data_IF_491648535356
#
_entry.id   IF_491648535356
#
_cell.length_a   1.000
_cell.length_b   1.000
_cell.length_c   1.000
_cell.angle_alpha   90.00
_cell.angle_beta   90.00
_cell.angle_gamma   90.00
#
_symmetry.space_group_name_H-M   'P 1'
#
loop_
_entity.id
_entity.type
_entity.pdbx_description
1 polymer ?
#
# COMPACT_ATOMS: atom_id res chain seq x y z
N UNK A 1 -75.15 59.65 -22.49
CA UNK A 1 -75.83 58.75 -21.47
C UNK A 1 -75.17 57.40 -20.76
N UNK A 2 -74.40 57.62 -20.16
CA UNK A 2 -73.59 55.99 -19.54
C UNK A 2 -74.60 55.07 -19.22
N UNK A 3 -73.95 53.50 -19.99
CA UNK A 3 -74.49 52.32 -19.72
C UNK A 3 -73.57 51.90 -18.90
N UNK A 4 -74.03 51.39 -17.57
CA UNK A 4 -74.01 50.60 -16.88
C UNK A 4 -73.26 49.60 -16.90
N UNK A 5 -72.00 48.79 -16.90
CA UNK A 5 -71.61 47.63 -16.76
C UNK A 5 -71.17 47.14 -15.16
N UNK A 6 -72.08 46.31 -14.59
CA UNK A 6 -71.52 45.88 -13.39
C UNK A 6 -70.33 45.06 -12.99
N UNK A 7 -69.38 45.45 -12.35
CA UNK A 7 -68.81 44.62 -11.74
C UNK A 7 -69.26 44.44 -10.76
N UNK A 8 -69.88 42.95 -10.45
CA UNK A 8 -70.26 42.01 -9.22
C UNK A 8 -69.16 41.54 -8.49
N UNK A 9 -68.79 42.13 -7.16
CA UNK A 9 -68.53 41.18 -5.88
C UNK A 9 -68.75 40.29 -5.57
N UNK A 10 -67.96 39.23 -5.33
CA UNK A 10 -67.98 38.27 -4.25
C UNK A 10 -67.02 38.65 -3.17
N UNK A 11 -67.78 39.36 -2.36
CA UNK A 11 -67.28 39.21 -0.83
C UNK A 11 -66.80 38.22 -0.21
N UNK A 12 -65.68 37.91 0.25
CA UNK A 12 -65.25 36.81 1.45
C UNK A 12 -64.70 38.01 2.22
N UNK A 13 -65.74 38.71 3.42
CA UNK A 13 -65.85 38.66 4.68
C UNK A 13 -65.52 37.42 5.41
N UNK A 14 -64.09 37.03 5.52
CA UNK A 14 -63.99 36.67 7.24
C UNK A 14 -62.46 36.50 7.50
N UNK A 15 -62.67 36.95 8.66
CA UNK A 15 -62.06 37.37 10.07
C UNK A 15 -60.66 36.29 10.38
N UNK A 16 -60.19 35.99 9.12
CA UNK A 16 -58.93 34.74 10.15
C UNK A 16 -57.82 35.17 8.48
N UNK A 17 -57.88 36.07 7.80
CA UNK A 17 -56.29 36.79 7.04
C UNK A 17 -55.58 37.59 8.09
N UNK A 18 -56.13 37.92 8.89
CA UNK A 18 -55.19 38.80 9.77
C UNK A 18 -55.20 38.43 10.96
N UNK A 19 -54.48 37.48 11.23
CA UNK A 19 -53.32 36.29 11.95
C UNK A 19 -51.99 37.43 11.43
N UNK A 20 -51.97 38.60 12.34
CA UNK A 20 -50.49 38.74 12.04
C UNK A 20 -49.97 37.32 12.48
N UNK A 21 -49.20 36.62 11.70
CA UNK A 21 -48.00 35.65 11.65
C UNK A 21 -47.09 36.17 12.51
N UNK A 22 -47.32 35.43 14.23
CA UNK A 22 -46.15 36.16 14.38
C UNK A 22 -44.64 36.41 13.96
N UNK A 23 -44.17 37.61 13.61
CA UNK A 23 -42.97 37.91 13.49
C UNK A 23 -41.84 36.58 13.86
N UNK A 24 -41.36 35.51 13.47
CA UNK A 24 -40.11 35.23 13.74
C UNK A 24 -40.30 34.36 14.99
N UNK A 25 -41.29 33.71 15.15
CA UNK A 25 -41.35 32.93 16.45
C UNK A 25 -39.80 31.63 15.89
N UNK A 26 -38.57 32.12 15.58
CA UNK A 26 -37.39 31.38 15.86
C UNK A 26 -36.78 31.33 17.10
N UNK A 27 -36.84 30.22 17.83
CA UNK A 27 -36.69 30.48 19.53
C UNK A 27 -35.25 31.60 19.28
N UNK A 28 -35.75 32.65 20.05
CA UNK A 28 -34.62 33.53 20.13
C UNK A 28 -32.92 32.68 19.97
N UNK A 29 -31.82 33.16 18.99
CA UNK A 29 -30.45 32.63 19.14
C UNK A 29 -30.40 31.39 18.28
N UNK A 30 -31.54 30.65 17.74
CA UNK A 30 -30.51 29.47 16.98
C UNK A 30 -30.59 29.66 15.60
N UNK A 31 -29.51 30.47 15.12
CA UNK A 31 -29.19 30.44 13.86
C UNK A 31 -28.54 29.18 12.92
N UNK A 32 -28.71 29.16 11.54
CA UNK A 32 -27.95 27.94 10.58
C UNK A 32 -26.62 27.86 11.05
N UNK A 33 -25.97 28.49 11.42
CA UNK A 33 -24.97 28.62 11.03
C UNK A 33 -23.92 28.44 12.33
N UNK A 34 -24.59 28.38 13.26
CA UNK A 34 -24.17 28.69 15.24
C UNK A 34 -23.46 27.63 15.36
N UNK A 35 -24.07 26.34 15.23
CA UNK A 35 -23.21 24.94 15.46
C UNK A 35 -22.71 24.23 14.14
N UNK A 36 -21.52 24.11 13.90
CA UNK A 36 -20.43 23.57 13.29
C UNK A 36 -21.08 21.55 13.21
N UNK A 37 -20.61 21.47 12.19
CA UNK A 37 -20.47 19.92 11.96
C UNK A 37 -21.39 18.38 12.41
N UNK A 38 -22.51 19.61 12.02
CA UNK A 38 -23.86 18.65 12.54
C UNK A 38 -24.38 18.60 13.38
N UNK A 39 -24.38 19.56 14.38
CA UNK A 39 -24.37 19.98 15.59
C UNK A 39 -25.53 20.48 16.04
N UNK A 40 -26.67 20.14 16.88
CA UNK A 40 -27.99 20.40 16.36
C UNK A 40 -28.33 21.47 17.77
N UNK A 41 -28.60 22.97 17.55
CA UNK A 41 -28.65 24.40 18.50
C UNK A 41 -30.07 23.83 19.18
N UNK A 42 -29.89 23.88 20.64
CA UNK A 42 -30.67 23.68 21.80
C UNK A 42 -30.96 25.20 22.43
N UNK A 43 -32.36 25.75 21.99
CA UNK A 43 -32.53 27.04 22.50
C UNK A 43 -32.45 26.89 24.01
N UNK A 44 -32.37 27.69 24.69
CA UNK A 44 -32.35 27.84 26.12
C UNK A 44 -33.36 28.84 26.51
N UNK A 45 -34.59 28.76 28.05
CA UNK A 45 -35.67 29.34 27.54
C UNK A 45 -34.85 30.05 28.66
N UNK A 46 -35.02 31.48 28.93
CA UNK A 46 -34.81 32.32 29.21
C UNK A 46 -33.68 32.89 29.65
N UNK A 47 -32.60 32.92 28.49
CA UNK A 47 -31.42 33.66 27.53
C UNK A 47 -29.98 33.97 28.11
N UNK A 48 -29.63 33.00 28.97
CA UNK A 48 -28.18 32.85 29.20
C UNK A 48 -27.31 31.69 29.03
N UNK A 49 -27.69 31.80 26.89
CA UNK A 49 -26.59 31.47 26.18
C UNK A 49 -27.16 29.90 25.56
N UNK A 50 -27.09 29.54 24.45
CA UNK A 50 -27.35 28.69 23.18
C UNK A 50 -26.42 27.43 23.21
N UNK A 51 -26.77 26.56 23.26
CA UNK A 51 -25.80 25.63 23.49
C UNK A 51 -26.10 24.14 22.46
N UNK A 52 -24.82 24.08 21.85
CA UNK A 52 -25.23 23.03 21.07
C UNK A 52 -24.57 21.53 20.99
N UNK A 53 -25.44 20.94 21.20
CA UNK A 53 -25.15 19.25 20.94
C UNK A 53 -24.81 18.77 19.90
N UNK A 54 -23.16 18.69 20.17
CA UNK A 54 -22.61 17.99 19.14
C UNK A 54 -22.69 16.58 18.55
N UNK A 55 -22.91 16.79 16.99
CA UNK A 55 -22.78 14.92 16.71
C UNK A 55 -21.70 14.39 16.86
N UNK A 56 -21.81 12.93 17.33
CA UNK A 56 -20.62 12.00 17.80
C UNK A 56 -19.40 12.33 16.86
N UNK A 57 -18.14 12.62 17.19
CA UNK A 57 -16.39 12.85 16.86
C UNK A 57 -16.04 14.35 17.00
N UNK A 58 -17.49 15.22 17.38
CA UNK A 58 -16.62 16.80 17.39
C UNK A 58 -17.07 16.89 19.13
N UNK A 59 -16.36 18.38 19.52
CA UNK A 59 -16.41 18.81 20.56
C UNK A 59 -16.34 20.76 20.32
N UNK A 60 -16.51 21.24 21.64
CA UNK A 60 -16.19 22.49 21.47
C UNK A 60 -17.70 23.43 21.78
N UNK A 61 -17.60 24.47 22.21
CA UNK A 61 -19.44 25.33 22.44
C UNK A 61 -20.24 25.14 21.44
N UNK A 62 -19.47 25.36 20.05
CA UNK A 62 -19.93 25.30 18.59
C UNK A 62 -19.89 23.82 18.06
N UNK A 63 -19.34 23.11 18.74
CA UNK A 63 -18.81 21.95 17.76
C UNK A 63 -17.85 21.90 16.41
N UNK A 64 -17.09 23.32 16.82
CA UNK A 64 -15.96 23.54 15.75
C UNK A 64 -14.63 22.55 15.86
N UNK A 65 -14.33 21.78 16.51
CA UNK A 65 -13.61 21.43 16.70
C UNK A 65 -13.47 19.81 17.01
N UNK A 66 -12.78 18.97 15.69
CA UNK A 66 -12.81 17.37 15.62
C UNK A 66 -12.44 17.07 17.07
N UNK A 67 -12.91 15.75 17.51
CA UNK A 67 -12.05 14.90 18.63
C UNK A 67 -11.30 14.23 17.75
N UNK A 68 -9.99 14.58 18.35
CA UNK A 68 -9.08 13.60 17.90
C UNK A 68 -8.69 12.16 18.47
N UNK A 69 -9.67 11.27 17.93
CA UNK A 69 -9.17 9.71 18.70
C UNK A 69 -8.22 9.05 19.06
N UNK A 70 -7.49 9.06 18.01
CA UNK A 70 -6.12 8.52 18.16
C UNK A 70 -5.39 9.20 19.03
N UNK A 71 -5.47 10.22 19.97
CA UNK A 71 -4.63 10.32 20.99
C UNK A 71 -5.07 9.65 22.24
N UNK A 72 -5.85 8.67 22.28
CA UNK A 72 -6.54 8.19 23.36
C UNK A 72 -6.38 6.56 23.24
N UNK A 73 -5.09 5.93 24.06
CA UNK A 73 -5.38 4.44 23.23
C UNK A 73 -4.87 4.07 21.92
N UNK A 74 -4.66 5.24 21.16
CA UNK A 74 -4.40 5.07 19.45
C UNK A 74 -5.64 4.60 18.47
N UNK A 75 -6.91 4.96 19.60
CA UNK A 75 -8.28 5.25 19.13
C UNK A 75 -8.62 3.33 18.97
N UNK A 76 -7.70 2.30 19.81
CA UNK A 76 -7.91 1.53 19.84
C UNK A 76 -7.62 0.42 18.37
N UNK A 77 -6.90 1.19 17.66
CA UNK A 77 -5.94 0.29 16.35
C UNK A 77 -5.11 -0.30 16.82
N UNK A 78 -4.48 -1.60 16.60
CA UNK A 78 -3.70 -2.42 16.69
C UNK A 78 -2.35 -2.04 15.78
N UNK A 79 -2.37 -1.26 14.66
CA UNK A 79 -1.53 -0.60 14.24
C UNK A 79 -1.66 1.00 14.09
N UNK A 80 -1.78 1.85 13.00
CA UNK A 80 -1.89 3.29 13.09
C UNK A 80 -2.89 3.35 12.84
N UNK A 81 -3.46 4.53 14.05
CA UNK A 81 -4.33 5.38 14.25
C UNK A 81 -4.38 6.91 13.11
N UNK A 82 -5.71 6.59 12.32
CA UNK A 82 -5.36 8.16 11.54
C UNK A 82 -7.31 8.62 11.71
N UNK A 83 -6.97 9.87 12.17
CA UNK A 83 -7.61 11.13 12.70
C UNK A 83 -8.23 11.61 11.20
N UNK A 84 -9.43 11.50 11.13
CA UNK A 84 -10.38 12.61 10.10
C UNK A 84 -11.45 13.30 10.42
N UNK A 85 -11.58 14.08 9.77
CA UNK A 85 -13.00 15.03 10.66
C UNK A 85 -14.10 14.10 10.54
N UNK A 86 -14.46 14.58 11.95
CA UNK A 86 -15.85 13.50 12.70
C UNK A 86 -15.55 11.98 12.79
N UNK A 87 -14.50 11.83 12.50
CA UNK A 87 -13.99 9.94 12.74
C UNK A 87 -12.35 9.92 12.67
N UNK A 88 -12.32 8.51 12.70
CA UNK A 88 -10.88 7.81 12.65
C UNK A 88 -11.10 6.82 11.95
N UNK A 89 -9.65 6.08 11.52
CA UNK A 89 -10.05 4.76 11.09
C UNK A 89 -8.43 3.95 11.25
N UNK A 90 -8.35 2.85 11.42
CA UNK A 90 -7.19 2.18 11.95
C UNK A 90 -6.60 1.96 10.32
N UNK A 91 -5.24 1.89 10.24
CA UNK A 91 -4.34 1.70 9.19
C UNK A 91 -3.42 0.62 9.58
N UNK A 92 -3.59 -0.43 8.29
CA UNK A 92 -2.53 -1.69 8.90
C UNK A 92 -1.29 -1.11 8.17
N UNK A 93 -0.08 -1.82 9.05
CA UNK A 93 1.41 -1.70 8.17
C UNK A 93 1.36 -2.50 6.89
N UNK A 94 2.27 -2.89 5.99
CA UNK A 94 2.53 -2.51 4.90
C UNK A 94 2.65 -4.51 5.09
N UNK A 95 1.96 -5.40 4.27
CA UNK A 95 2.07 -7.02 4.56
C UNK A 95 1.24 -7.34 5.91
N UNK A 96 0.28 -6.41 6.27
CA UNK A 96 -1.19 -6.82 6.59
C UNK A 96 -2.43 -6.05 6.38
N UNK A 97 -3.53 -7.20 6.31
CA UNK A 97 -4.76 -6.60 6.29
C UNK A 97 -5.67 -6.02 7.44
N UNK A 98 -6.53 -5.11 7.32
CA UNK A 98 -7.71 -5.14 8.27
C UNK A 98 -8.43 -6.05 8.17
N UNK A 99 -9.11 -6.35 9.43
CA UNK A 99 -9.89 -7.35 10.24
C UNK A 99 -11.26 -6.55 9.85
N UNK A 100 -12.52 -7.74 9.78
CA UNK A 100 -14.02 -6.55 9.91
C UNK A 100 -13.95 -6.09 11.05
N UNK A 101 -13.14 -5.68 12.03
CA UNK A 101 -13.40 -5.59 13.38
C UNK A 101 -13.00 -3.64 13.10
N UNK A 102 -12.37 -3.30 11.93
CA UNK A 102 -11.98 -2.34 12.09
C UNK A 102 -10.61 -1.54 12.30
N UNK A 103 -10.26 -2.62 13.52
CA UNK A 103 -9.25 -2.47 14.01
C UNK A 103 -8.22 -3.25 13.95
N UNK A 104 -8.14 -4.44 14.07
CA UNK A 104 -7.19 -5.09 14.36
C UNK A 104 -6.36 -5.83 12.70
N UNK A 105 -5.18 -5.59 13.23
CA UNK A 105 -4.37 -5.69 11.62
C UNK A 105 -4.01 -7.57 11.46
N UNK A 106 -4.52 -8.31 10.86
CA UNK A 106 -3.64 -9.43 10.17
C UNK A 106 -2.46 -9.82 9.22
N UNK A 107 -1.82 -10.43 9.36
CA UNK A 107 -1.02 -10.72 8.79
C UNK A 107 -1.21 -11.76 7.28
N UNK A 108 -0.26 -10.82 6.44
CA UNK A 108 -1.37 -11.42 4.87
C UNK A 108 -0.23 -12.44 4.46
N UNK A 109 -0.69 -13.62 4.32
CA UNK A 109 0.07 -14.94 4.52
C UNK A 109 0.21 -15.25 2.78
N UNK A 110 1.66 -14.48 2.51
CA UNK A 110 2.09 -14.36 1.23
C UNK A 110 2.18 -15.93 0.76
N UNK A 111 2.88 -16.55 1.11
CA UNK A 111 3.13 -17.60 0.85
C UNK A 111 1.74 -18.88 0.55
N UNK A 112 0.73 -18.41 0.69
CA UNK A 112 -0.94 -19.02 0.67
C UNK A 112 -0.86 -18.57 -0.77
N UNK A 113 -0.13 -17.65 -1.52
CA UNK A 113 -0.44 -16.85 -3.10
C UNK A 113 0.34 -17.85 -3.69
N UNK A 114 0.38 -18.75 -4.69
CA UNK A 114 1.37 -19.11 -5.34
C UNK A 114 2.93 -18.98 -4.82
N UNK A 115 2.90 -19.39 -3.27
CA UNK A 115 3.98 -19.81 -2.44
C UNK A 115 5.13 -18.66 -2.74
N UNK A 116 3.68 -17.52 -2.52
CA UNK A 116 4.58 -16.36 -2.40
C UNK A 116 6.07 -15.99 -3.97
N UNK A 117 5.80 -17.03 -4.84
CA UNK A 117 6.64 -17.02 -5.83
C UNK A 117 8.06 -17.76 -5.94
N UNK A 118 8.29 -18.09 -4.51
CA UNK A 118 9.26 -18.72 -4.29
C UNK A 118 9.78 -20.17 -5.18
N UNK A 119 10.87 -20.52 -5.97
CA UNK A 119 11.01 -21.61 -6.58
C UNK A 119 11.03 -23.25 -5.11
N UNK A 120 11.11 -22.80 -4.20
CA UNK A 120 11.47 -23.78 -3.65
C UNK A 120 10.32 -23.74 -2.41
N UNK A 121 10.95 -23.79 -0.80
CA UNK A 121 9.80 -23.45 0.58
C UNK A 121 9.81 -21.73 0.88
N UNK A 122 8.47 -21.28 0.67
CA UNK A 122 8.12 -20.50 1.00
C UNK A 122 7.74 -20.50 2.57
N UNK A 123 8.34 -18.97 3.58
CA UNK A 123 8.20 -19.31 4.76
C UNK A 123 7.62 -17.76 5.10
N UNK A 124 6.35 -17.93 5.81
CA UNK A 124 5.30 -16.99 6.15
C UNK A 124 5.88 -16.19 7.25
N UNK A 125 5.87 -15.04 7.25
CA UNK A 125 6.36 -13.95 8.02
C UNK A 125 5.48 -12.86 8.47
N UNK A 126 5.56 -12.04 10.00
CA UNK A 126 5.12 -11.18 10.31
C UNK A 126 5.52 -9.85 9.21
N UNK A 127 4.22 -9.42 8.50
CA UNK A 127 4.94 -8.03 7.55
C UNK A 127 5.38 -8.58 6.09
N UNK A 128 5.69 -9.66 5.61
CA UNK A 128 6.36 -10.30 4.60
C UNK A 128 6.78 -11.49 4.94
N UNK A 129 7.07 -12.56 3.61
CA UNK A 129 8.06 -13.62 3.35
C UNK A 129 9.20 -13.76 3.11
N UNK A 130 9.72 -15.15 3.34
CA UNK A 130 11.08 -15.45 2.64
C UNK A 130 11.05 -16.80 2.57
N UNK A 131 12.00 -16.65 0.73
CA UNK A 131 12.05 -18.20 0.83
C UNK A 131 13.36 -19.01 1.11
N UNK A 132 13.02 -20.47 1.09
CA UNK A 132 13.93 -21.09 1.86
C UNK A 132 14.77 -21.75 0.94
N UNK A 133 15.73 -22.31 0.96
CA UNK A 133 16.32 -23.64 0.38
C UNK A 133 16.86 -24.55 0.58
N UNK A 134 16.90 -25.83 -0.31
CA UNK A 134 17.29 -26.98 0.16
C UNK A 134 18.56 -26.77 0.63
N UNK A 135 19.41 -27.85 1.16
CA UNK A 135 20.56 -28.39 1.84
C UNK A 135 21.34 -27.96 0.66
N UNK A 136 22.34 -26.77 0.68
CA UNK A 136 23.15 -26.79 -0.65
C UNK A 136 22.76 -26.23 -1.45
N UNK A 137 21.87 -25.39 -1.62
CA UNK A 137 21.53 -24.42 -2.02
C UNK A 137 21.56 -22.79 -1.75
N UNK A 138 21.35 -21.75 -2.11
CA UNK A 138 21.13 -20.44 -1.31
C UNK A 138 19.86 -19.58 -2.85
N UNK A 139 19.38 -18.54 -1.72
CA UNK A 139 18.47 -17.88 -2.65
C UNK A 139 19.60 -16.83 -3.18
N UNK A 140 18.94 -16.38 -4.26
CA UNK A 140 19.44 -16.09 -5.93
C UNK A 140 19.54 -14.16 -5.15
N UNK A 141 20.19 -13.10 -5.91
CA UNK A 141 19.84 -11.87 -5.89
C UNK A 141 18.07 -11.14 -5.98
N UNK A 142 17.82 -12.22 -6.25
CA UNK A 142 16.16 -11.83 -6.45
C UNK A 142 15.08 -11.88 -5.16
N UNK A 143 15.62 -13.01 -4.45
CA UNK A 143 15.60 -13.39 -2.84
C UNK A 143 14.27 -14.89 -3.27
N UNK A 144 14.24 -15.36 -4.77
CA UNK A 144 12.78 -16.34 -5.10
C UNK A 144 13.62 -17.41 -5.38
N UNK A 145 14.65 -17.51 -6.20
CA UNK A 145 14.95 -18.40 -6.83
C UNK A 145 16.28 -19.32 -6.20
N UNK A 146 16.23 -20.70 -5.55
CA UNK A 146 17.43 -20.85 -5.48
C UNK A 146 18.33 -21.27 -6.26
N UNK A 147 19.68 -21.07 -5.96
CA UNK A 147 20.69 -21.68 -6.83
C UNK A 147 21.46 -22.38 -6.07
N UNK A 148 22.49 -23.13 -7.02
CA UNK A 148 23.05 -23.94 -6.21
C UNK A 148 24.47 -22.96 -5.28
N UNK A 149 24.77 -23.19 -3.99
CA UNK A 149 25.59 -22.56 -3.42
C UNK A 149 27.09 -23.19 -3.48
N UNK A 150 27.30 -24.49 -3.91
CA UNK A 150 28.45 -24.71 -4.48
C UNK A 150 28.43 -24.62 -5.81
N UNK A 151 28.84 -23.80 -6.55
CA UNK A 151 29.19 -23.54 -8.05
C UNK A 151 29.69 -24.67 -8.21
N UNK A 152 30.48 -25.72 -7.86
CA UNK A 152 31.05 -26.77 -8.43
C UNK A 152 30.09 -28.14 -8.45
N UNK A 153 29.73 -28.29 -7.48
CA UNK A 153 28.75 -29.49 -7.05
C UNK A 153 27.93 -29.54 -8.18
N UNK A 154 27.58 -28.85 -8.87
CA UNK A 154 26.84 -29.09 -9.93
C UNK A 154 27.32 -29.53 -11.46
N UNK A 155 27.12 -30.14 -11.98
CA UNK A 155 27.69 -30.35 -13.63
C UNK A 155 29.26 -29.64 -13.42
N UNK A 156 30.08 -29.75 -12.63
CA UNK A 156 31.63 -29.58 -12.22
C UNK A 156 31.51 -28.08 -12.72
N UNK A 157 30.39 -27.37 -12.43
CA UNK A 157 30.23 -25.86 -12.62
C UNK A 157 29.90 -25.29 -13.76
N UNK A 158 30.30 -26.26 -14.64
CA UNK A 158 29.93 -26.71 -16.39
C UNK A 158 31.42 -26.41 -16.55
N UNK A 159 32.40 -26.71 -15.80
CA UNK A 159 33.97 -26.32 -16.28
C UNK A 159 33.93 -27.77 -16.68
N UNK A 160 34.87 -27.60 -18.00
CA UNK A 160 35.51 -29.24 -18.65
C UNK A 160 36.43 -29.87 -18.11
N UNK A 161 37.55 -29.30 -16.65
CA UNK A 161 38.11 -29.88 -16.27
C UNK A 161 38.00 -30.03 -14.90
N UNK A 162 38.23 -28.62 -14.30
CA UNK A 162 38.49 -28.72 -13.03
C UNK A 162 37.46 -27.47 -12.76
N UNK A 163 36.90 -27.78 -11.53
CA UNK A 163 36.41 -26.54 -10.88
C UNK A 163 36.99 -26.08 -9.71
N UNK A 164 37.06 -25.08 -9.25
CA UNK A 164 37.79 -24.01 -8.31
C UNK A 164 37.00 -23.50 -7.79
N UNK A 165 36.47 -23.79 -6.16
CA UNK A 165 35.31 -23.20 -5.68
C UNK A 165 36.25 -21.72 -4.76
N UNK A 166 35.67 -20.62 -4.86
CA UNK A 166 36.57 -19.36 -4.43
C UNK A 166 35.18 -18.99 -3.20
N UNK A 167 35.90 -17.69 -2.80
CA UNK A 167 34.87 -17.58 -1.06
C UNK A 167 33.02 -17.19 -1.62
N UNK A 168 32.62 -17.79 -1.02
CA UNK A 168 30.96 -17.53 -1.31
C UNK A 168 30.33 -18.78 -2.23
N UNK A 169 30.02 -17.58 -2.94
CA UNK A 169 29.01 -18.02 -4.29
C UNK A 169 30.03 -18.28 -5.31
N UNK A 170 31.38 -18.07 -5.49
CA UNK A 170 32.17 -17.55 -6.80
C UNK A 170 33.09 -18.72 -6.78
N UNK A 171 33.57 -19.04 -8.42
CA UNK A 171 34.05 -20.32 -8.95
C UNK A 171 34.99 -20.06 -10.23
N UNK A 172 35.94 -20.72 -10.60
CA UNK A 172 36.63 -20.51 -11.37
C UNK A 172 37.11 -21.79 -12.30
N UNK A 173 36.78 -22.32 -13.36
CA UNK A 173 37.64 -23.32 -14.07
C UNK A 173 38.75 -23.01 -14.39
N UNK A 174 39.72 -24.68 -14.18
CA UNK A 174 41.09 -24.30 -14.47
C UNK A 174 41.01 -25.86 -15.42
N UNK A 175 42.26 -25.53 -15.93
CA UNK A 175 42.46 -26.78 -16.84
C UNK A 175 43.62 -27.76 -16.43
N UNK A 176 43.63 -29.00 -16.66
CA UNK A 176 44.85 -29.89 -16.51
C UNK A 176 46.13 -29.50 -17.31
N UNK A 177 47.45 -29.90 -16.80
CA UNK A 177 48.52 -29.93 -17.70
C UNK A 177 48.47 -30.05 -18.78
N UNK A 178 48.88 -29.11 -19.83
CA UNK A 178 48.75 -29.13 -21.10
C UNK A 178 47.88 -28.68 -21.78
N UNK A 179 47.12 -28.17 -21.22
CA UNK A 179 45.49 -27.25 -21.58
C UNK A 179 45.95 -26.05 -21.41
N UNK A 180 44.93 -25.00 -22.19
CA UNK A 180 44.76 -23.84 -21.49
C UNK A 180 43.23 -23.60 -21.79
N UNK A 181 43.27 -22.27 -20.91
CA UNK A 181 41.10 -22.18 -20.54
C UNK A 181 41.05 -21.01 -21.63
N UNK A 182 40.08 -21.50 -22.31
CA UNK A 182 39.53 -20.89 -23.35
C UNK A 182 38.70 -19.56 -22.44
N UNK A 183 38.32 -18.68 -23.76
CA UNK A 183 37.58 -17.20 -23.35
C UNK A 183 36.11 -17.40 -22.33
N UNK A 184 35.47 -18.49 -23.11
CA UNK A 184 34.36 -18.45 -22.16
C UNK A 184 34.62 -18.71 -20.62
N UNK A 185 35.59 -19.37 -20.45
CA UNK A 185 36.61 -19.58 -19.11
C UNK A 185 35.62 -20.83 -18.34
N UNK A 186 35.38 -21.27 -19.25
CA UNK A 186 34.43 -23.29 -19.19
C UNK A 186 35.74 -24.29 -19.77
N UNK A 187 35.69 -24.05 -21.18
CA UNK A 187 36.47 -25.29 -21.91
C UNK A 187 37.75 -25.04 -22.38
N UNK A 188 38.40 -26.62 -21.98
CA UNK A 188 39.96 -26.23 -22.12
C UNK A 188 40.38 -26.95 -23.30
N UNK A 189 41.33 -26.35 -24.28
CA UNK A 189 41.59 -26.87 -25.33
C UNK A 189 43.47 -26.94 -25.08
N UNK A 190 44.25 -27.97 -25.86
CA UNK A 190 45.84 -28.48 -25.94
C UNK A 190 46.24 -27.37 -25.88
N UNK A 191 47.00 -26.80 -25.15
CA UNK A 191 47.79 -25.85 -25.34
C UNK A 191 49.31 -26.59 -25.92
N UNK A 192 49.01 -25.95 -27.32
CA UNK A 192 50.38 -26.50 -28.22
C UNK A 192 50.99 -25.79 -27.66
N UNK A 193 52.46 -25.77 -26.93
CA UNK A 193 53.39 -25.18 -26.06
C UNK A 193 53.89 -24.32 -27.49
N UNK A 194 53.54 -22.84 -27.46
CA UNK A 194 53.87 -21.76 -28.00
C UNK A 194 55.52 -21.78 -28.81
N UNK A 195 56.23 -22.89 -29.59
CA UNK A 195 56.66 -21.97 -30.35
C UNK A 195 56.26 -20.68 -30.97
N UNK A 196 56.37 -19.70 -30.31
CA UNK A 196 56.46 -18.30 -31.28
C UNK A 196 55.74 -18.06 -32.54
N UNK A 197 54.95 -18.02 -33.05
CA UNK A 197 54.66 -15.82 -33.40
C UNK A 197 53.12 -15.97 -33.66
N UNK A 198 52.68 -14.74 -33.19
CA UNK A 198 51.77 -14.01 -33.93
C UNK A 198 51.82 -14.04 -35.79
N UNK A 199 50.32 -14.81 -36.22
CA UNK A 199 49.72 -13.54 -36.93
C UNK A 199 48.28 -14.34 -37.27
N UNK A 200 47.69 -13.24 -37.21
CA UNK A 200 46.25 -13.34 -37.62
C UNK A 200 46.01 -13.98 -38.74
N UNK A 201 44.74 -14.90 -38.48
CA UNK A 201 43.29 -14.64 -39.36
C UNK A 201 43.60 -14.22 -41.10
N UNK A 202 43.22 -15.52 -41.99
CA UNK A 202 42.54 -15.24 -43.07
C UNK A 202 43.82 -15.68 -43.90
N UNK A 203 43.32 -16.71 -44.94
CA UNK A 203 42.69 -16.74 -46.27
C UNK A 203 42.79 -18.50 -46.62
N UNK A 204 41.59 -19.21 -47.33
CA UNK A 204 41.84 -20.18 -47.94
C UNK A 204 42.12 -19.05 -49.43
N UNK A 205 42.68 -19.49 -50.97
CA UNK A 205 42.79 -19.95 -52.10
C UNK A 205 44.10 -19.78 -52.45
N UNK A 206 43.78 -20.61 -53.66
CA UNK A 206 44.59 -20.81 -54.88
C UNK A 206 45.78 -22.10 -54.49
N UNK A 207 45.56 -23.29 -55.03
CA UNK A 207 46.44 -23.98 -55.87
C UNK A 207 46.62 -24.15 -57.25
N UNK A 208 47.55 -24.00 -57.70
CA UNK A 208 47.73 -24.20 -59.52
C UNK A 208 47.45 -25.86 -59.56
#
# INVERSE_FOLDING_TARGET
>A
MPSFTQLNFTLYKNLEDCIIKPSSIIPANCTADLCHNGGTCIPFQNGTEDICQCAPGFTGSKCQYDINECIADNGGCHHDCVNTIGTFYCRCWTGFELEENGKHCKDIDECSISNGGCSHRCVNSPGGHRCECPPGMQVNSGGRKCVDSNSCAADNGGCDHICEERHGRFYRCKCKHGYELAVDKKKCYRGFGIFLAQSDFFERCFTE
#
